data_IF_366792137683
#
_entry.id   IF_366792137683
#
_cell.length_a   1.000
_cell.length_b   1.000
_cell.length_c   1.000
_cell.angle_alpha   90.00
_cell.angle_beta   90.00
_cell.angle_gamma   90.00
#
_symmetry.space_group_name_H-M   'P 1'
#
loop_
_entity.id
_entity.type
_entity.pdbx_description
1 polymer ?
#
# COMPACT_ATOMS: atom_id res chain seq x y z
N UNK A 1 76.29 -10.43 16.74
CA UNK A 1 75.17 -10.66 17.91
C UNK A 1 74.32 -9.74 17.71
N UNK A 2 73.37 -9.23 17.27
CA UNK A 2 72.27 -10.31 16.79
C UNK A 2 71.42 -9.48 16.10
N UNK A 3 70.26 -10.62 15.09
CA UNK A 3 69.24 -9.78 13.93
C UNK A 3 68.01 -9.79 14.82
N UNK A 4 66.97 -8.73 14.76
CA UNK A 4 65.82 -7.97 15.72
C UNK A 4 65.16 -8.70 14.56
N UNK A 5 64.34 -10.19 14.71
CA UNK A 5 63.30 -10.29 13.97
C UNK A 5 62.11 -10.24 13.91
N UNK A 6 60.95 -9.24 12.70
CA UNK A 6 60.21 -8.93 12.46
C UNK A 6 58.88 -9.98 13.51
N UNK A 7 58.20 -9.76 13.98
CA UNK A 7 56.89 -10.14 14.45
C UNK A 7 55.34 -9.30 14.12
N UNK A 8 55.70 -9.70 12.38
CA UNK A 8 53.92 -9.22 12.26
C UNK A 8 53.41 -10.02 12.25
N UNK A 9 51.89 -10.47 13.54
CA UNK A 9 51.08 -11.30 13.27
C UNK A 9 50.20 -10.84 13.92
N UNK A 10 48.97 -10.42 12.91
CA UNK A 10 47.93 -9.36 13.79
C UNK A 10 47.11 -9.15 12.80
N UNK A 11 46.60 -10.06 11.78
CA UNK A 11 45.67 -9.23 10.41
C UNK A 11 44.58 -10.73 10.53
N UNK A 12 44.22 -11.51 11.52
CA UNK A 12 42.95 -12.53 11.37
C UNK A 12 42.03 -12.56 11.87
N UNK A 13 41.59 -11.31 12.23
CA UNK A 13 40.34 -11.49 12.73
C UNK A 13 39.68 -9.84 12.52
N UNK A 14 39.91 -9.27 11.29
CA UNK A 14 38.61 -8.78 10.91
C UNK A 14 38.11 -9.37 9.76
N UNK A 15 36.46 -9.31 10.28
CA UNK A 15 35.32 -10.02 9.90
C UNK A 15 35.44 -11.48 9.47
N UNK A 16 35.49 -11.86 11.07
CA UNK A 16 35.01 -13.59 11.47
C UNK A 16 34.15 -12.81 12.66
N UNK A 17 32.62 -13.66 12.63
CA UNK A 17 31.85 -13.42 13.29
C UNK A 17 31.67 -15.43 13.82
N UNK A 18 30.84 -16.06 15.04
CA UNK A 18 30.70 -17.13 15.33
C UNK A 18 29.46 -17.02 14.52
N UNK A 19 28.37 -16.54 14.12
CA UNK A 19 27.33 -16.67 13.98
C UNK A 19 26.92 -15.80 13.19
N UNK A 20 26.50 -15.87 11.69
CA UNK A 20 25.41 -15.13 10.90
C UNK A 20 25.23 -13.98 11.61
N UNK A 21 25.68 -12.23 10.96
CA UNK A 21 24.77 -11.82 11.32
C UNK A 21 23.86 -11.02 11.06
N UNK A 22 22.15 -10.76 11.59
CA UNK A 22 21.33 -10.54 10.65
C UNK A 22 21.54 -9.01 9.76
N UNK A 23 21.41 -8.83 8.92
CA UNK A 23 21.23 -7.48 7.41
C UNK A 23 19.80 -7.71 7.63
N UNK A 24 19.65 -5.77 7.31
CA UNK A 24 18.10 -5.46 6.63
C UNK A 24 18.53 -5.45 5.74
N UNK A 25 16.82 -5.54 4.94
CA UNK A 25 16.16 -4.98 3.47
C UNK A 25 17.21 -3.81 3.52
N UNK A 26 17.09 -3.64 2.21
CA UNK A 26 17.51 -2.50 0.96
C UNK A 26 16.29 -1.00 1.38
N UNK A 27 16.49 0.17 2.08
CA UNK A 27 15.46 0.85 1.47
C UNK A 27 14.37 0.75 0.03
N UNK A 28 13.48 0.41 0.82
CA UNK A 28 11.90 0.46 -0.63
C UNK A 28 11.24 1.80 0.10
N UNK A 29 10.47 2.43 -1.08
CA UNK A 29 9.21 3.15 -0.84
C UNK A 29 7.95 1.97 -0.66
N UNK A 30 6.48 2.39 -0.18
CA UNK A 30 5.55 1.60 0.03
C UNK A 30 4.28 2.52 -0.72
N UNK A 31 3.13 2.15 -1.42
CA UNK A 31 1.80 3.35 -1.18
C UNK A 31 1.41 2.97 -0.10
N UNK A 32 -0.02 3.94 0.45
CA UNK A 32 -0.91 3.93 1.44
C UNK A 32 -2.09 4.51 0.59
N UNK A 33 -3.14 3.60 0.82
CA UNK A 33 -4.45 3.53 0.49
C UNK A 33 -5.34 4.47 1.19
N UNK A 34 -5.29 5.86 1.03
CA UNK A 34 -5.99 7.05 2.26
C UNK A 34 -7.42 7.30 0.95
N UNK A 35 -7.55 7.35 0.12
CA UNK A 35 -8.46 8.02 -0.52
C UNK A 35 -9.14 6.60 -1.71
N UNK A 36 -10.29 6.76 -1.90
CA UNK A 36 -10.93 5.92 -2.99
C UNK A 36 -10.01 6.24 -4.19
N UNK A 37 -9.46 7.59 -4.44
CA UNK A 37 -8.68 7.73 -5.74
C UNK A 37 -7.83 6.76 -5.97
N UNK A 38 -7.20 5.83 -4.88
CA UNK A 38 -5.77 5.55 -4.72
C UNK A 38 -6.33 3.87 -5.34
N UNK A 39 -7.61 3.54 -4.90
CA UNK A 39 -8.13 2.02 -5.11
C UNK A 39 -8.91 2.41 -7.00
N UNK A 40 -8.77 3.71 -7.74
CA UNK A 40 -9.07 3.48 -8.77
C UNK A 40 -7.84 3.43 -9.50
N UNK A 41 -6.20 4.17 -8.87
CA UNK A 41 -4.96 4.20 -9.46
C UNK A 41 -4.78 2.35 -9.51
N UNK A 42 -4.60 2.21 -8.43
CA UNK A 42 -5.08 0.14 -8.78
C UNK A 42 -5.50 -0.21 -9.83
N UNK A 43 -6.91 0.05 -9.30
CA UNK A 43 -7.97 -0.97 -10.89
C UNK A 43 -6.97 -0.48 -12.41
N UNK A 44 -6.95 0.75 -12.62
CA UNK A 44 -5.99 1.01 -13.72
C UNK A 44 -4.84 0.36 -14.26
N UNK A 45 -3.90 0.60 -13.02
CA UNK A 45 -2.84 -0.37 -12.79
C UNK A 45 -2.82 -1.97 -13.25
N UNK A 46 -4.37 -2.69 -12.71
CA UNK A 46 -4.02 -4.19 -12.73
C UNK A 46 -4.80 -4.37 -14.14
N UNK A 47 -5.64 -3.40 -14.50
CA UNK A 47 -6.76 -3.24 -15.86
C UNK A 47 -5.32 -3.98 -16.95
N UNK A 48 -4.44 -2.64 -16.74
CA UNK A 48 -3.54 -2.43 -18.13
C UNK A 48 -2.83 -3.90 -17.81
N UNK A 49 -2.25 -4.10 -16.42
CA UNK A 49 -1.61 -5.46 -16.66
C UNK A 49 -2.44 -6.45 -17.10
N UNK A 50 -3.28 -7.05 -16.88
CA UNK A 50 -4.36 -7.79 -17.28
C UNK A 50 -4.32 -8.06 -18.88
N UNK A 51 -4.27 -6.98 -19.03
CA UNK A 51 -4.72 -6.40 -20.95
C UNK A 51 -3.21 -6.46 -21.23
N UNK A 52 -2.62 -6.89 -20.80
CA UNK A 52 -1.23 -6.77 -21.24
C UNK A 52 -0.41 -8.06 -21.50
N UNK A 53 -1.47 -8.96 -21.00
CA UNK A 53 -1.32 -10.98 -20.87
C UNK A 53 -2.36 -11.01 -22.20
N UNK A 54 -1.21 -12.00 -23.49
CA UNK A 54 -2.20 -12.24 -24.50
C UNK A 54 -2.86 -13.25 -24.27
N UNK A 55 -2.93 -14.02 -23.57
CA UNK A 55 -3.68 -15.65 -22.84
C UNK A 55 -5.10 -14.84 -22.16
N UNK A 56 -5.29 -13.30 -21.93
CA UNK A 56 -6.36 -13.18 -20.87
C UNK A 56 -7.21 -12.39 -21.55
N UNK A 57 -6.58 -11.24 -22.70
CA UNK A 57 -6.90 -9.72 -23.52
C UNK A 57 -7.90 -10.17 -24.22
N UNK A 58 -8.07 -11.61 -24.97
CA UNK A 58 -8.76 -12.44 -26.28
C UNK A 58 -9.83 -12.88 -25.17
N UNK A 59 -10.11 -13.29 -23.97
CA UNK A 59 -10.75 -14.33 -23.23
C UNK A 59 -12.15 -13.01 -22.70
N UNK A 60 -13.49 -13.96 -22.88
CA UNK A 60 -14.03 -13.32 -22.14
C UNK A 60 -13.95 -13.37 -20.35
N UNK A 61 -14.20 -12.64 -19.74
CA UNK A 61 -14.23 -12.06 -18.43
C UNK A 61 -15.04 -12.07 -17.54
N UNK A 62 -15.30 -12.83 -16.19
CA UNK A 62 -16.45 -12.76 -15.27
C UNK A 62 -15.45 -12.17 -14.37
N UNK A 63 -16.35 -10.96 -13.77
CA UNK A 63 -15.69 -10.63 -12.45
C UNK A 63 -16.09 -11.49 -11.01
N UNK A 64 -15.84 -12.23 -10.39
CA UNK A 64 -16.53 -12.82 -9.19
C UNK A 64 -17.22 -11.54 -8.10
N UNK A 65 -18.07 -11.97 -7.72
CA UNK A 65 -19.00 -11.02 -6.42
C UNK A 65 -18.24 -12.16 -5.32
N UNK A 66 -17.62 -11.25 -4.40
CA UNK A 66 -17.61 -11.72 -3.23
C UNK A 66 -18.67 -12.36 -2.39
N UNK A 67 -18.32 -13.26 -1.66
CA UNK A 67 -19.37 -14.06 -0.48
C UNK A 67 -19.69 -12.93 0.35
N UNK A 68 -20.62 -12.22 0.07
CA UNK A 68 -21.04 -11.31 1.36
C UNK A 68 -22.20 -11.41 1.59
N UNK A 69 -22.10 -12.10 2.77
CA UNK A 69 -23.09 -12.68 4.08
C UNK A 69 -23.87 -10.69 4.07
N UNK A 70 -25.47 -10.53 4.52
CA UNK A 70 -26.48 -9.80 4.11
C UNK A 70 -25.38 -8.26 4.14
N UNK A 71 -25.59 -7.55 2.94
CA UNK A 71 -25.51 -6.45 2.59
C UNK A 71 -25.38 -5.12 4.03
N UNK A 72 -25.64 -5.21 4.98
CA UNK A 72 -26.55 -3.60 5.71
C UNK A 72 -25.44 -2.67 5.47
N UNK A 73 -26.03 -1.39 5.59
CA UNK A 73 -25.33 0.08 5.73
C UNK A 73 -23.99 -0.26 6.80
N UNK A 74 -23.76 -0.87 7.40
CA UNK A 74 -22.69 -0.92 8.54
C UNK A 74 -21.69 -2.29 8.52
N UNK A 75 -21.77 -3.10 7.28
CA UNK A 75 -21.43 -4.39 7.32
C UNK A 75 -20.00 -4.01 6.68
N UNK A 76 -19.17 -2.97 6.33
CA UNK A 76 -17.88 -2.60 5.77
C UNK A 76 -17.89 -3.31 4.16
N UNK A 77 -16.48 -3.71 4.15
CA UNK A 77 -16.35 -4.20 2.69
C UNK A 77 -16.26 -3.30 1.42
N UNK A 78 -16.55 -1.97 2.08
CA UNK A 78 -16.30 -0.86 0.70
C UNK A 78 -15.34 -1.21 -0.18
N UNK A 79 -14.31 -1.22 0.10
CA UNK A 79 -12.58 -1.53 -0.87
C UNK A 79 -13.10 -2.75 -1.63
N UNK A 80 -13.45 -3.75 -1.07
CA UNK A 80 -13.54 -4.91 -2.38
C UNK A 80 -14.86 -4.63 -2.91
N UNK A 81 -15.75 -4.42 -2.83
CA UNK A 81 -17.09 -3.90 -3.66
C UNK A 81 -16.75 -2.78 -4.45
N UNK A 82 -15.78 -1.47 -4.53
CA UNK A 82 -15.56 -0.26 -4.79
C UNK A 82 -14.37 -1.03 -6.22
N UNK A 83 -13.50 -1.86 -5.01
CA UNK A 83 -12.27 -2.36 -6.66
C UNK A 83 -12.68 -3.19 -7.59
N UNK A 84 -14.09 -4.05 -7.30
CA UNK A 84 -14.47 -4.34 -8.59
C UNK A 84 -15.50 -3.70 -9.26
N UNK A 85 -16.19 -2.72 -8.82
CA UNK A 85 -17.19 -1.59 -9.73
C UNK A 85 -15.48 -1.14 -11.10
N UNK A 86 -14.81 -0.54 -9.95
CA UNK A 86 -13.61 0.17 -10.94
C UNK A 86 -12.67 -0.57 -11.70
N UNK A 87 -12.03 -1.07 -11.25
CA UNK A 87 -11.80 -2.68 -12.33
C UNK A 87 -12.59 -2.54 -13.61
N UNK A 88 -13.57 -3.18 -13.52
CA UNK A 88 -14.77 -3.27 -14.64
C UNK A 88 -15.02 -2.36 -15.39
N UNK A 89 -15.01 -1.35 -14.82
CA UNK A 89 -14.85 -0.18 -15.68
C UNK A 89 -13.41 0.24 -16.51
N UNK A 90 -12.36 -0.06 -15.87
CA UNK A 90 -11.37 -0.05 -16.89
C UNK A 90 -11.09 -1.23 -17.08
N UNK A 91 -11.43 -1.95 -16.75
CA UNK A 91 -11.34 -3.40 -18.44
C UNK A 91 -12.01 -2.98 -19.43
N UNK A 92 -13.27 -2.41 -18.99
CA UNK A 92 -14.48 -2.42 -20.51
C UNK A 92 -13.59 -1.49 -21.00
N UNK A 93 -13.58 0.20 -20.11
CA UNK A 93 -13.34 1.19 -21.23
C UNK A 93 -11.62 0.86 -22.10
N UNK A 94 -11.36 -0.40 -21.54
CA UNK A 94 -10.10 -0.72 -22.69
C UNK A 94 -10.48 -1.87 -23.40
N UNK A 95 -11.15 -2.59 -23.80
CA UNK A 95 -11.89 -2.90 -24.69
C UNK A 95 -11.69 -4.40 -24.45
N UNK A 96 -11.84 -4.93 -23.14
CA UNK A 96 -11.99 -6.28 -22.47
C UNK A 96 -13.33 -6.62 -22.51
N UNK A 97 -13.66 -7.86 -23.02
CA UNK A 97 -15.48 -8.24 -23.06
C UNK A 97 -15.64 -8.83 -21.96
N UNK A 98 -16.35 -8.39 -20.96
CA UNK A 98 -16.96 -8.84 -19.88
C UNK A 98 -17.90 -9.44 -19.46
N UNK A 99 -18.64 -10.90 -18.95
CA UNK A 99 -19.96 -11.42 -18.68
C UNK A 99 -20.26 -10.78 -17.37
N UNK A 100 -21.43 -10.75 -17.41
CA UNK A 100 -22.51 -10.06 -16.32
C UNK A 100 -22.72 -11.43 -15.31
N UNK A 101 -22.70 -12.90 -16.25
CA UNK A 101 -22.79 -14.08 -15.46
C UNK A 101 -21.47 -15.01 -15.86
N UNK A 102 -21.49 -15.90 -15.04
CA UNK A 102 -19.86 -17.09 -15.03
C UNK A 102 -20.62 -17.31 -16.58
N UNK A 103 -19.54 -17.84 -17.21
CA UNK A 103 -20.02 -18.83 -18.76
C UNK A 103 -19.31 -20.13 -18.75
N UNK A 104 -19.45 -21.02 -19.05
CA UNK A 104 -18.57 -22.38 -19.89
C UNK A 104 -16.79 -21.56 -20.19
N UNK A 105 -16.64 -20.51 -21.20
CA UNK A 105 -15.53 -20.35 -21.63
C UNK A 105 -15.01 -18.90 -21.09
N UNK A 106 -15.52 -18.10 -19.97
CA UNK A 106 -15.12 -17.00 -19.42
C UNK A 106 -14.13 -17.34 -18.17
N UNK A 107 -13.09 -16.82 -18.21
CA UNK A 107 -12.05 -16.90 -17.00
C UNK A 107 -12.64 -15.86 -15.99
N UNK A 108 -12.82 -16.88 -14.87
CA UNK A 108 -13.09 -15.77 -14.33
C UNK A 108 -12.03 -15.52 -13.13
N UNK A 109 -12.06 -13.40 -12.66
CA UNK A 109 -11.69 -12.87 -12.51
C UNK A 109 -11.68 -13.32 -10.57
N UNK A 110 -10.88 -13.29 -9.74
CA UNK A 110 -11.15 -13.15 -8.26
C UNK A 110 -10.13 -12.31 -7.38
N UNK A 111 -10.60 -11.55 -6.37
CA UNK A 111 -10.16 -10.45 -6.11
C UNK A 111 -10.14 -10.92 -4.64
N UNK A 112 -8.88 -11.04 -3.77
CA UNK A 112 -9.40 -11.51 -2.43
C UNK A 112 -7.92 -10.41 -1.48
N UNK A 113 -8.30 -10.35 -0.76
CA UNK A 113 -7.98 -8.99 0.21
C UNK A 113 -7.51 -9.53 1.52
N UNK A 114 -6.46 -9.38 2.09
CA UNK A 114 -5.80 -9.99 3.38
C UNK A 114 -5.13 -8.56 3.96
N UNK A 115 -5.52 -8.26 5.53
CA UNK A 115 -5.18 -7.18 5.97
C UNK A 115 -4.54 -7.84 7.18
N UNK A 116 -3.18 -7.36 6.80
CA UNK A 116 -2.01 -7.69 7.77
C UNK A 116 -1.73 -6.52 9.08
N UNK A 117 -1.85 -6.98 10.20
CA UNK A 117 -1.31 -5.84 11.48
C UNK A 117 0.11 -6.30 12.19
N UNK A 118 0.87 -5.48 11.97
CA UNK A 118 1.93 -5.63 12.81
C UNK A 118 1.98 -5.25 14.47
N UNK A 119 2.00 -5.81 15.11
CA UNK A 119 1.92 -5.73 16.72
C UNK A 119 3.54 -5.34 17.49
N UNK A 120 4.68 -5.27 16.98
CA UNK A 120 5.88 -5.47 17.31
C UNK A 120 6.99 -4.55 15.96
N UNK A 121 6.34 -3.65 15.44
CA UNK A 121 6.88 -2.62 14.91
C UNK A 121 7.60 -1.80 15.46
N UNK A 122 9.10 -2.14 15.81
CA UNK A 122 10.10 -1.04 16.44
C UNK A 122 9.97 0.42 15.55
N UNK A 123 11.35 1.11 15.61
CA UNK A 123 11.02 1.90 14.82
C UNK A 123 12.04 1.95 13.67
N UNK A 124 10.98 2.61 12.59
CA UNK A 124 11.24 2.76 11.15
C UNK A 124 12.75 3.69 11.06
N UNK A 125 13.68 3.60 10.60
CA UNK A 125 14.70 4.78 10.21
C UNK A 125 14.02 5.47 9.13
N UNK A 126 14.00 7.12 9.29
CA UNK A 126 13.93 7.90 7.95
C UNK A 126 14.91 7.76 6.67
N UNK A 127 14.64 8.29 5.63
CA UNK A 127 15.57 8.19 4.59
C UNK A 127 16.65 9.14 5.00
N UNK A 128 17.88 8.49 4.30
CA UNK A 128 19.36 9.46 4.76
C UNK A 128 18.67 11.11 4.35
N UNK A 129 19.06 11.93 5.36
CA UNK A 129 19.06 13.82 4.76
C UNK A 129 17.58 13.96 5.46
N UNK A 130 16.66 13.05 6.14
CA UNK A 130 15.43 13.41 6.63
C UNK A 130 15.31 14.37 7.65
N UNK A 131 16.43 13.97 8.59
CA UNK A 131 16.92 14.99 9.82
C UNK A 131 17.49 16.18 9.40
N UNK A 132 18.16 16.22 8.52
CA UNK A 132 19.13 16.93 8.30
C UNK A 132 18.17 18.37 7.04
N UNK A 133 17.28 17.50 6.64
CA UNK A 133 16.07 19.07 5.68
C UNK A 133 15.40 19.44 7.18
N UNK A 134 14.71 18.64 7.69
CA UNK A 134 13.91 19.00 8.89
C UNK A 134 14.66 20.35 9.43
N UNK A 135 15.98 19.75 9.91
CA UNK A 135 16.73 20.97 11.05
C UNK A 135 16.99 22.07 9.96
N UNK A 136 17.44 22.08 8.63
CA UNK A 136 17.68 23.54 8.03
C UNK A 136 16.61 24.03 7.89
N UNK A 137 15.22 23.69 7.73
CA UNK A 137 13.91 23.97 7.34
C UNK A 137 13.74 24.77 8.55
N UNK A 138 13.66 24.25 9.66
CA UNK A 138 13.85 24.76 11.05
C UNK A 138 14.40 26.19 11.42
N UNK A 139 15.68 26.03 10.54
CA UNK A 139 16.91 26.70 11.18
C UNK A 139 16.58 28.42 10.16
N UNK A 140 16.12 28.00 8.83
CA UNK A 140 15.48 29.21 8.15
C UNK A 140 14.11 29.95 8.84
N UNK A 141 13.05 28.87 9.04
CA UNK A 141 12.00 29.72 10.16
C UNK A 141 12.58 30.69 10.75
N UNK A 142 13.37 30.74 11.61
CA UNK A 142 13.81 31.22 12.88
C UNK A 142 14.81 32.53 12.55
N UNK A 143 14.86 33.08 11.36
CA UNK A 143 15.89 34.02 11.01
C UNK A 143 15.07 35.41 10.84
N UNK A 144 15.37 36.37 12.11
CA UNK A 144 14.94 37.58 12.24
C UNK A 144 14.95 38.49 11.12
N UNK A 145 13.50 38.97 10.88
CA UNK A 145 13.11 40.10 10.29
C UNK A 145 13.71 41.09 10.51
N UNK A 146 14.80 41.95 9.50
CA UNK A 146 15.07 43.44 9.47
C UNK A 146 16.64 43.51 9.10
N UNK A 147 17.08 42.99 8.05
CA UNK A 147 18.44 42.99 7.35
C UNK A 147 18.21 42.83 6.02
N UNK A 148 18.30 43.76 5.39
CA UNK A 148 17.87 43.84 3.62
C UNK A 148 19.12 44.91 3.10
N UNK A 149 20.16 44.28 3.23
CA UNK A 149 21.38 44.14 2.20
C UNK A 149 21.87 42.98 2.22
N UNK A 150 21.69 42.49 0.83
CA UNK A 150 21.89 40.89 0.39
C UNK A 150 21.21 39.68 0.79
N UNK A 151 21.40 38.64 0.22
CA UNK A 151 21.00 37.64 -0.46
C UNK A 151 19.27 36.77 -0.32
N UNK A 152 18.73 38.18 0.60
CA UNK A 152 16.84 37.55 1.20
C UNK A 152 15.82 36.53 -0.41
N UNK A 153 16.57 37.12 -1.95
CA UNK A 153 15.41 36.53 -2.45
C UNK A 153 16.22 35.30 -2.97
N UNK A 154 17.10 34.38 -2.98
CA UNK A 154 17.70 33.29 -3.13
C UNK A 154 16.85 32.39 -1.67
N UNK A 155 15.74 32.50 -0.84
CA UNK A 155 15.43 31.64 -0.13
C UNK A 155 13.77 31.09 -0.38
N UNK A 156 13.53 31.92 -1.32
CA UNK A 156 12.04 31.64 -2.18
C UNK A 156 11.90 29.95 -2.86
N UNK A 157 12.92 29.84 -3.39
CA UNK A 157 13.22 28.80 -4.48
C UNK A 157 13.36 27.63 -3.32
N UNK A 158 14.19 27.61 -2.41
CA UNK A 158 14.45 26.98 -1.28
C UNK A 158 13.15 26.58 -0.76
N UNK A 159 12.35 27.78 -0.02
CA UNK A 159 10.93 26.94 0.43
C UNK A 159 10.09 26.35 -0.09
N UNK A 160 10.09 26.74 -1.83
CA UNK A 160 9.87 25.61 -2.69
C UNK A 160 9.80 24.25 -2.83
N UNK A 161 11.39 24.21 -2.56
CA UNK A 161 12.18 22.62 -2.57
C UNK A 161 11.41 21.74 -1.64
N UNK A 162 11.68 22.56 -0.13
CA UNK A 162 10.74 22.06 0.94
C UNK A 162 9.46 21.80 1.02
N UNK A 163 8.52 22.11 0.21
CA UNK A 163 7.01 21.73 0.01
C UNK A 163 6.93 20.82 -0.56
N UNK A 164 8.23 20.66 -2.05
CA UNK A 164 7.89 19.34 -2.54
C UNK A 164 8.50 17.99 -1.91
N UNK A 165 8.65 17.98 -0.80
CA UNK A 165 9.12 17.33 -0.23
C UNK A 165 8.45 16.94 1.37
N UNK A 166 7.32 17.44 1.95
CA UNK A 166 6.14 17.55 2.78
C UNK A 166 5.37 16.46 2.73
N UNK A 167 4.98 15.92 0.91
CA UNK A 167 4.35 15.16 0.86
C UNK A 167 4.40 13.29 0.91
N UNK A 168 5.69 13.69 1.26
CA UNK A 168 6.26 12.23 1.67
C UNK A 168 6.41 11.86 3.36
N UNK A 169 6.26 12.40 3.81
CA UNK A 169 5.99 11.88 5.80
C UNK A 169 5.09 11.24 5.94
N UNK A 170 4.54 10.28 5.28
CA UNK A 170 3.31 9.21 5.62
C UNK A 170 3.54 8.68 6.79
N UNK A 171 3.37 8.58 7.84
CA UNK A 171 3.50 7.74 8.85
C UNK A 171 3.21 6.55 8.81
N UNK A 172 4.03 5.37 8.52
CA UNK A 172 3.90 3.81 8.31
C UNK A 172 2.77 3.49 9.47
N UNK A 173 1.73 3.38 9.27
CA UNK A 173 1.11 2.48 9.94
C UNK A 173 1.24 1.05 10.81
N UNK A 174 0.38 0.60 11.17
CA UNK A 174 0.83 -0.49 11.79
C UNK A 174 0.22 -1.66 10.84
N UNK A 175 -0.96 -1.46 9.86
CA UNK A 175 -1.54 -2.39 9.21
C UNK A 175 -1.30 -2.02 7.64
N UNK A 176 -1.07 -3.09 6.85
CA UNK A 176 -1.24 -3.14 5.41
C UNK A 176 -2.11 -4.57 4.71
N UNK A 177 -1.86 -3.93 3.32
CA UNK A 177 -3.11 -4.94 2.90
C UNK A 177 -2.74 -5.36 2.02
N UNK A 178 -2.53 -7.02 1.51
CA UNK A 178 -1.91 -7.80 0.52
C UNK A 178 -3.10 -7.57 -0.51
N UNK A 179 -3.31 -7.33 -1.49
CA UNK A 179 -4.56 -7.28 -2.71
C UNK A 179 -4.24 -7.89 -4.03
N UNK A 180 -4.71 -9.30 -3.92
CA UNK A 180 -4.52 -10.31 -4.69
C UNK A 180 -6.00 -10.30 -6.13
N UNK A 181 -4.98 -10.26 -7.21
CA UNK A 181 -6.19 -10.25 -8.57
C UNK A 181 -5.57 -11.51 -9.24
N UNK A 182 -6.31 -12.61 -9.78
CA UNK A 182 -6.44 -13.57 -10.22
C UNK A 182 -7.29 -14.01 -11.28
N UNK A 183 -6.90 -14.77 -12.50
CA UNK A 183 -7.92 -14.95 -13.39
C UNK A 183 -7.48 -16.39 -13.74
N UNK A 184 -8.60 -17.39 -13.42
CA UNK A 184 -8.72 -18.67 -13.35
C UNK A 184 -9.76 -18.85 -14.16
N UNK A 185 -9.13 -19.92 -15.45
CA UNK A 185 -9.90 -20.50 -16.16
C UNK A 185 -9.86 -21.93 -16.17
N UNK A 186 -11.03 -22.85 -15.82
CA UNK A 186 -11.07 -23.98 -14.89
C UNK A 186 -9.89 -24.37 -14.22
N UNK A 187 -9.01 -24.87 -14.39
CA UNK A 187 -7.98 -25.97 -13.54
C UNK A 187 -6.95 -25.01 -13.62
N UNK A 188 -6.24 -23.75 -14.44
CA UNK A 188 -5.56 -23.10 -14.76
C UNK A 188 -5.39 -21.32 -14.26
N UNK A 189 -4.58 -21.12 -13.69
CA UNK A 189 -4.30 -19.60 -13.28
C UNK A 189 -4.19 -19.22 -14.25
N UNK A 190 -4.35 -18.31 -15.26
CA UNK A 190 -3.78 -17.44 -16.65
C UNK A 190 -3.03 -16.31 -16.23
N UNK A 191 -3.56 -15.65 -14.82
CA UNK A 191 -2.82 -14.50 -14.12
C UNK A 191 -3.20 -14.04 -13.08
N UNK A 192 -1.77 -14.03 -12.30
CA UNK A 192 -2.21 -13.82 -10.93
C UNK A 192 -0.93 -12.64 -10.87
N UNK A 193 -1.52 -11.54 -9.51
CA UNK A 193 -0.78 -10.73 -9.05
C UNK A 193 -0.94 -10.25 -7.80
N UNK A 194 -0.23 -9.60 -7.02
CA UNK A 194 -0.56 -9.52 -5.42
C UNK A 194 0.42 -8.45 -5.07
N UNK A 195 -0.54 -7.30 -4.56
CA UNK A 195 -0.07 -6.03 -4.44
C UNK A 195 -0.21 -5.53 -2.75
N UNK A 196 0.88 -4.60 -1.92
CA UNK A 196 1.04 -4.21 -1.03
C UNK A 196 0.78 -2.90 -0.73
N UNK A 197 -0.12 -2.55 0.04
CA UNK A 197 -0.33 -1.51 0.62
C UNK A 197 -0.19 -1.20 1.66
N UNK A 198 0.03 -0.04 2.21
CA UNK A 198 -0.24 0.51 3.84
C UNK A 198 -1.26 1.27 4.01
N UNK A 199 -2.33 1.22 4.80
CA UNK A 199 -3.34 1.28 5.58
C UNK A 199 -3.91 2.26 6.65
N UNK A 200 -4.17 2.98 7.05
CA UNK A 200 -5.34 3.76 8.31
C UNK A 200 -5.56 2.40 8.95
N UNK A 201 -5.70 2.42 10.25
CA UNK A 201 -6.15 1.83 11.03
C UNK A 201 -7.49 1.63 11.75
N UNK A 202 -7.98 3.00 11.45
CA UNK A 202 -9.71 3.38 11.12
C UNK A 202 -10.22 2.81 10.32
N UNK A 203 -9.49 2.70 9.02
CA UNK A 203 -10.29 1.63 8.05
C UNK A 203 -9.93 0.78 7.68
N UNK A 204 -9.62 0.13 8.66
CA UNK A 204 -9.86 -1.41 8.66
C UNK A 204 -11.07 -2.01 8.01
N UNK A 205 -11.89 -1.64 8.25
CA UNK A 205 -13.02 -1.85 8.22
C UNK A 205 -13.85 -2.22 6.98
N UNK A 206 -13.36 -1.24 6.20
CA UNK A 206 -13.27 -1.05 4.47
C UNK A 206 -12.94 -2.33 3.86
N UNK A 207 -11.57 -2.92 4.10
CA UNK A 207 -10.75 -4.05 3.67
C UNK A 207 -11.01 -5.60 4.12
N UNK A 208 -11.35 -5.61 5.45
CA UNK A 208 -11.49 -6.58 6.50
C UNK A 208 -13.14 -6.73 7.37
N UNK A 209 -13.93 -6.50 6.83
CA UNK A 209 -15.37 -5.79 7.68
C UNK A 209 -15.55 -7.70 8.37
N UNK A 210 -15.05 -8.57 8.40
CA UNK A 210 -15.39 -9.45 9.65
C UNK A 210 -14.33 -9.90 10.77
N UNK A 211 -13.59 -8.55 10.78
CA UNK A 211 -12.57 -8.49 11.56
C UNK A 211 -12.53 -7.68 12.42
N UNK A 212 -13.77 -6.46 12.27
CA UNK A 212 -14.16 -5.36 13.04
C UNK A 212 -14.80 -5.73 13.59
N UNK A 213 -15.65 -5.57 15.02
CA UNK A 213 -16.82 -5.89 15.49
C UNK A 213 -17.91 -5.05 14.67
N UNK A 214 -18.90 -5.88 14.53
CA UNK A 214 -20.32 -4.87 14.58
C UNK A 214 -20.80 -4.01 15.58
N UNK A 215 -21.43 -2.67 15.14
CA UNK A 215 -21.69 -2.02 16.32
C UNK A 215 -23.56 -2.95 16.64
N UNK A 216 -23.52 -2.86 17.89
CA UNK A 216 -24.89 -3.81 18.02
C UNK A 216 -26.17 -2.71 17.23
N UNK A 217 -26.90 -4.16 16.71
CA UNK A 217 -27.94 -3.49 16.04
C UNK A 217 -29.07 -2.61 16.79
N UNK A 218 -29.24 -1.14 16.09
CA UNK A 218 -30.16 -0.22 17.25
C UNK A 218 -31.77 -1.15 17.18
N UNK A 219 -32.07 -1.60 18.12
CA UNK A 219 -33.37 -1.87 18.06
C UNK A 219 -34.70 -1.46 17.79
N UNK A 220 -35.19 -1.92 16.57
CA UNK A 220 -35.87 -1.37 16.20
C UNK A 220 -37.06 -2.09 16.80
N UNK A 221 -38.01 -0.87 17.45
CA UNK A 221 -39.40 -1.11 17.96
C UNK A 221 -40.31 -1.50 17.21
N UNK A 222 -40.56 -2.35 17.08
CA UNK A 222 -41.91 -3.34 16.38
C UNK A 222 -43.05 -1.90 16.95
N UNK A 223 -43.40 -1.03 15.79
CA UNK A 223 -44.56 -0.40 16.46
C UNK A 223 -45.98 -1.43 15.65
N UNK A 224 -46.40 -2.26 16.98
CA UNK A 224 -47.74 -2.97 16.39
C UNK A 224 -48.98 -1.97 16.60
N UNK A 225 -49.64 -1.88 15.47
CA UNK A 225 -50.66 -0.87 15.90
C UNK A 225 -52.30 -1.84 16.41
N UNK A 226 -51.82 -1.86 17.49
CA UNK A 226 -52.76 -2.46 18.83
C UNK A 226 -52.91 -1.47 19.89
N UNK A 227 -53.85 -1.20 19.78
CA UNK A 227 -54.36 -0.02 20.97
C UNK A 227 -55.05 -0.79 21.76
#
# INVERSE_FOLDING_TARGET
MGLASLMLSGCFYANTSQAPVATTYLYSEQQRMQAAHHWDVLARHEATRILQRERVRNRDLHISEADNGELHAYSGGEFGRGFRTLLTSELVSRGANLTTVPTANSANITIDVEVVEHRDRGFIRPPIGAFTALTAGIAVATIPYNQWAEPALGLIPAAALADTTSGSWTHTGNEEIIVTTQIIDGERILYSSSNIYYINAGDRRQYAPHRVPQAPATPSVSITDTW
#
